data_IF_280894546265
#
_entry.id   IF_280894546265
#
_cell.length_a   1.000
_cell.length_b   1.000
_cell.length_c   1.000
_cell.angle_alpha   90.00
_cell.angle_beta   90.00
_cell.angle_gamma   90.00
#
_symmetry.space_group_name_H-M   'P 1'
#
loop_
_entity.id
_entity.type
_entity.pdbx_description
1 polymer ?
#
# COMPACT_ATOMS: atom_id res chain seq x y z
N UNK A 1 -9.31 14.76 -5.08
CA UNK A 1 -9.00 14.50 -3.45
C UNK A 1 -9.61 15.32 -2.40
N UNK A 2 -9.94 14.50 -1.31
CA UNK A 2 -10.94 15.31 -0.11
C UNK A 2 -9.98 15.22 0.69
N UNK A 3 -10.44 15.85 1.89
CA UNK A 3 -10.20 15.82 3.42
C UNK A 3 -10.88 14.85 3.98
N UNK A 4 -10.40 14.06 4.76
CA UNK A 4 -10.94 13.14 5.38
C UNK A 4 -10.99 12.91 6.79
N UNK A 5 -11.58 11.98 8.00
CA UNK A 5 -11.15 11.99 9.53
C UNK A 5 -11.55 9.77 9.36
N UNK A 6 -10.56 9.74 9.80
CA UNK A 6 -10.87 8.03 10.28
C UNK A 6 -10.46 7.96 11.63
N UNK A 7 -10.75 6.64 12.56
CA UNK A 7 -10.22 6.35 13.89
C UNK A 7 -8.61 6.79 14.23
N UNK A 8 -7.74 7.04 12.88
CA UNK A 8 -6.07 7.46 12.76
C UNK A 8 -6.08 8.69 12.46
N UNK A 9 -7.05 9.36 12.52
CA UNK A 9 -7.03 11.16 12.64
C UNK A 9 -7.50 11.74 11.27
N UNK A 10 -6.40 12.83 10.89
CA UNK A 10 -6.84 13.21 9.10
C UNK A 10 -6.17 13.00 8.21
N UNK A 11 -6.48 12.73 7.48
CA UNK A 11 -5.96 12.47 6.13
C UNK A 11 -6.46 13.36 5.10
N UNK A 12 -5.54 13.25 4.02
CA UNK A 12 -6.17 13.73 2.38
C UNK A 12 -6.33 12.36 1.83
N UNK A 13 -7.28 12.29 1.65
CA UNK A 13 -7.48 10.98 0.41
C UNK A 13 -7.45 11.42 -1.58
N UNK A 14 -6.61 10.65 -2.16
CA UNK A 14 -7.00 10.76 -3.50
C UNK A 14 -7.36 9.39 -4.03
N UNK A 15 -8.37 9.62 -5.45
CA UNK A 15 -8.63 8.18 -5.80
C UNK A 15 -7.86 8.44 -7.31
N UNK A 16 -7.45 7.37 -7.50
CA UNK A 16 -7.02 7.01 -8.82
C UNK A 16 -7.44 5.90 -9.91
N UNK A 17 -7.59 6.87 -11.00
CA UNK A 17 -8.79 5.73 -11.74
C UNK A 17 -7.78 5.43 -12.91
N UNK A 18 -7.92 3.78 -13.99
CA UNK A 18 -7.05 3.45 -14.48
C UNK A 18 -8.11 3.30 -15.54
N UNK A 19 -7.05 4.74 -16.98
CA UNK A 19 -8.12 4.28 -17.81
C UNK A 19 -8.03 3.29 -18.62
N UNK A 20 -8.08 1.92 -18.50
CA UNK A 20 -7.90 1.20 -19.61
C UNK A 20 -8.40 0.11 -18.71
N UNK A 21 -8.61 -0.28 -17.66
CA UNK A 21 -9.70 -1.23 -17.07
C UNK A 21 -10.50 -0.57 -16.00
N UNK A 22 -10.60 0.86 -15.93
CA UNK A 22 -11.58 1.53 -15.19
C UNK A 22 -12.11 0.91 -13.98
N UNK A 23 -10.88 0.74 -13.24
CA UNK A 23 -10.28 0.25 -11.71
C UNK A 23 -9.91 1.44 -10.94
N UNK A 24 -10.60 2.16 -9.79
CA UNK A 24 -10.08 3.16 -8.62
C UNK A 24 -8.87 2.77 -7.56
N UNK A 25 -8.24 3.17 -7.34
CA UNK A 25 -7.44 2.93 -6.36
C UNK A 25 -7.26 3.82 -5.89
N UNK A 26 -6.72 4.12 -4.37
CA UNK A 26 -6.83 4.78 -3.31
C UNK A 26 -5.61 5.28 -2.67
N UNK A 27 -5.11 6.12 -2.07
CA UNK A 27 -4.21 6.95 -1.51
C UNK A 27 -4.84 7.62 -0.55
N UNK A 28 -4.15 7.29 0.74
CA UNK A 28 -4.55 8.19 1.89
C UNK A 28 -3.18 9.18 2.35
N UNK A 29 -2.83 10.56 2.65
CA UNK A 29 -1.59 11.26 3.14
C UNK A 29 -1.89 12.11 4.12
N UNK A 30 -0.76 11.77 5.12
CA UNK A 30 -0.97 12.62 6.27
C UNK A 30 0.26 13.17 6.46
N UNK A 31 -0.01 14.31 6.19
CA UNK A 31 0.95 16.02 6.50
C UNK A 31 1.48 16.25 5.10
N UNK A 32 2.30 16.81 5.56
CA UNK A 32 2.81 17.37 4.19
C UNK A 32 3.68 16.18 3.82
N UNK A 33 3.50 15.53 2.93
CA UNK A 33 4.39 14.04 2.14
C UNK A 33 5.28 14.54 1.57
N UNK A 34 5.96 15.64 0.78
CA UNK A 34 7.07 16.06 0.16
C UNK A 34 7.66 16.81 1.17
N UNK A 35 7.49 16.83 2.37
CA UNK A 35 8.90 18.02 3.38
C UNK A 35 9.64 16.89 3.68
N UNK A 36 9.61 15.53 4.13
CA UNK A 36 10.98 14.73 4.22
C UNK A 36 11.39 14.53 3.17
N UNK A 37 12.93 14.57 3.50
CA UNK A 37 14.15 13.64 2.24
C UNK A 37 13.89 12.30 1.93
N UNK A 38 13.30 11.37 2.75
CA UNK A 38 12.41 10.03 2.45
C UNK A 38 11.34 10.20 3.01
N UNK A 39 9.75 9.69 2.42
CA UNK A 39 8.31 9.67 3.09
C UNK A 39 8.35 8.29 3.18
N UNK A 40 8.03 8.22 4.16
CA UNK A 40 7.40 6.99 4.92
C UNK A 40 5.85 6.33 3.52
N UNK A 41 6.10 5.39 3.24
CA UNK A 41 4.95 4.43 2.03
C UNK A 41 4.56 3.22 2.63
N UNK A 42 3.43 2.88 2.64
CA UNK A 42 3.08 1.89 2.50
C UNK A 42 1.90 1.36 1.15
N UNK A 43 2.62 0.78 -0.01
CA UNK A 43 1.04 0.43 -0.95
C UNK A 43 1.18 -1.18 -0.75
N UNK A 44 -0.40 -1.38 -0.48
CA UNK A 44 -0.52 -2.74 -0.81
C UNK A 44 -1.78 -3.15 -1.24
N UNK A 45 -2.43 -4.33 -1.12
CA UNK A 45 -3.55 -4.54 -1.46
C UNK A 45 -4.72 -4.85 -0.74
N UNK A 46 -5.79 -4.98 -0.65
CA UNK A 46 -6.78 -5.45 0.93
C UNK A 46 -6.66 -6.94 0.91
N UNK A 47 -6.87 -7.33 1.83
CA UNK A 47 -7.19 -8.97 2.14
C UNK A 47 -8.02 -8.75 2.77
N UNK A 48 -9.58 -9.27 2.28
CA UNK A 48 -10.85 -9.38 3.31
C UNK A 48 -10.81 -9.77 4.68
N UNK A 49 -10.15 -11.33 4.87
CA UNK A 49 -9.96 -11.92 6.31
C UNK A 49 -9.55 -10.97 7.34
N UNK A 50 -8.35 -10.28 6.62
CA UNK A 50 -7.93 -8.95 7.92
C UNK A 50 -8.51 -7.71 7.94
N UNK A 51 -8.98 -7.63 6.78
CA UNK A 51 -9.16 -5.91 6.77
C UNK A 51 -10.37 -5.82 7.11
N UNK A 52 -11.87 -7.06 7.18
CA UNK A 52 -12.80 -6.78 7.13
C UNK A 52 -13.41 -7.45 8.41
N UNK A 53 -13.07 -8.90 8.56
CA UNK A 53 -13.32 -9.84 9.28
C UNK A 53 -12.62 -9.96 10.61
N UNK A 54 -11.02 -9.07 10.79
CA UNK A 54 -10.53 -8.93 12.03
C UNK A 54 -9.52 -10.18 12.30
N UNK A 55 -9.50 -10.87 10.89
CA UNK A 55 -8.84 -12.07 11.44
C UNK A 55 -7.13 -12.38 10.59
N UNK A 56 -6.29 -11.94 11.82
CA UNK A 56 -5.14 -11.79 11.21
C UNK A 56 -4.26 -12.79 10.76
N UNK A 57 -4.35 -13.95 11.37
CA UNK A 57 -3.41 -15.15 11.63
C UNK A 57 -3.79 -15.88 9.97
N UNK A 58 -5.06 -15.25 9.29
CA UNK A 58 -4.93 -15.52 7.87
C UNK A 58 -5.26 -14.25 7.09
N UNK A 59 -4.25 -13.19 7.68
CA UNK A 59 -4.09 -11.63 6.83
C UNK A 59 -2.37 -12.04 5.77
N UNK A 60 -2.19 -10.27 6.06
CA UNK A 60 -0.69 -10.35 5.72
C UNK A 60 0.18 -10.07 6.90
N UNK A 61 1.09 -9.50 6.97
CA UNK A 61 1.61 -9.17 7.88
C UNK A 61 1.42 -7.31 8.22
N UNK A 62 1.13 -6.74 7.51
CA UNK A 62 0.19 -5.87 8.01
C UNK A 62 -1.42 -4.94 7.34
N UNK A 63 -2.12 -5.65 8.58
CA UNK A 63 -3.58 -4.98 8.13
C UNK A 63 -3.58 -3.44 7.49
N UNK A 64 -4.25 -2.61 7.24
CA UNK A 64 -4.70 -1.48 6.35
C UNK A 64 -4.87 -0.56 7.93
N UNK A 65 -5.51 -1.15 8.70
CA UNK A 65 -5.67 -0.47 10.21
C UNK A 65 -4.34 -0.20 10.32
N UNK A 66 -3.33 -1.45 10.71
CA UNK A 66 -2.05 -0.87 10.99
C UNK A 66 -1.03 -0.06 10.60
N UNK A 67 -1.39 -0.02 9.03
CA UNK A 67 -0.47 0.55 8.48
C UNK A 67 -1.20 2.36 8.43
N UNK A 68 -2.36 2.45 8.42
CA UNK A 68 -2.79 4.16 8.51
C UNK A 68 -2.20 4.22 10.48
N UNK A 69 -2.79 3.49 11.58
CA UNK A 69 -1.91 4.01 12.61
C UNK A 69 -0.59 4.50 12.45
N UNK A 70 0.20 3.13 11.76
CA UNK A 70 1.56 3.72 11.94
C UNK A 70 2.22 4.99 11.36
N UNK A 71 1.68 5.47 10.28
CA UNK A 71 1.51 6.40 9.27
C UNK A 71 1.16 7.55 10.41
N UNK A 72 -0.09 7.47 10.92
CA UNK A 72 -0.38 8.45 11.93
C UNK A 72 0.23 8.71 12.87
N UNK A 73 0.56 7.77 13.63
CA UNK A 73 2.13 8.10 14.41
C UNK A 73 3.46 8.83 14.12
N UNK A 74 3.85 8.55 13.17
CA UNK A 74 4.89 9.22 12.05
C UNK A 74 4.76 10.45 12.00
N UNK A 75 3.22 10.95 11.91
CA UNK A 75 2.68 12.23 11.48
C UNK A 75 2.84 13.01 10.30
N UNK A 76 3.78 12.09 9.35
CA UNK A 76 3.19 12.47 7.85
C UNK A 76 3.80 11.02 7.11
N UNK A 77 3.35 10.58 6.10
CA UNK A 77 3.47 9.79 5.47
C UNK A 77 2.05 9.18 4.21
N UNK A 78 2.28 8.03 3.61
CA UNK A 78 1.12 7.90 2.00
C UNK A 78 1.16 6.22 2.55
N UNK A 79 -0.12 6.14 2.38
CA UNK A 79 -0.56 4.98 2.01
C UNK A 79 -1.17 4.65 0.91
N UNK A 80 -1.40 3.53 0.17
CA UNK A 80 -1.84 3.30 -1.36
C UNK A 80 -2.32 2.10 -0.80
N UNK A 81 -4.17 1.62 -1.27
CA UNK A 81 -4.39 0.53 -1.32
C UNK A 81 -4.75 0.89 -3.30
N UNK A 82 -3.73 -0.54 -3.79
CA UNK A 82 -4.37 -0.89 -4.93
C UNK A 82 -5.44 -1.95 -5.11
N UNK A 83 -6.55 -1.37 -5.24
CA UNK A 83 -7.85 -2.23 -5.30
C UNK A 83 -7.70 -3.01 -6.50
N UNK A 84 -7.33 -4.46 -6.08
CA UNK A 84 -6.87 -5.61 -6.35
C UNK A 84 -7.28 -6.74 -5.93
N UNK A 85 -8.13 -7.66 -6.52
CA UNK A 85 -8.92 -8.31 -5.96
C UNK A 85 -8.00 -10.10 -5.63
N UNK A 86 -8.43 -10.40 -4.84
CA UNK A 86 -8.04 -11.77 -4.39
C UNK A 86 -8.43 -12.52 -5.64
N UNK A 87 -7.15 -14.01 -5.76
CA UNK A 87 -7.80 -14.46 -6.44
C UNK A 87 -9.34 -15.39 -6.37
N UNK A 88 -10.00 -15.78 -7.08
CA UNK A 88 -11.41 -16.76 -6.50
C UNK A 88 -10.73 -17.76 -5.65
N UNK A 89 -10.24 -18.38 -5.99
CA UNK A 89 -9.27 -19.66 -5.33
C UNK A 89 -8.28 -19.36 -4.05
N UNK A 90 -7.67 -18.08 -3.94
CA UNK A 90 -6.58 -17.71 -2.80
C UNK A 90 -7.16 -17.98 -1.75
N UNK A 91 -8.19 -17.88 -1.10
CA UNK A 91 -8.80 -17.59 0.66
C UNK A 91 -9.03 -19.12 0.98
N UNK A 92 -9.83 -19.71 -0.54
CA UNK A 92 -9.63 -21.00 0.16
C UNK A 92 -8.32 -22.37 -0.25
N UNK A 93 -7.28 -22.25 -0.97
CA UNK A 93 -6.27 -22.48 -1.06
C UNK A 93 -5.52 -22.42 0.46
N UNK A 94 -6.10 -20.94 0.61
CA UNK A 94 -4.91 -20.95 1.85
C UNK A 94 -5.78 -21.39 3.22
N UNK A 95 -6.58 -21.62 3.08
CA UNK A 95 -7.77 -22.49 3.84
C UNK A 95 -7.17 -24.01 4.14
N UNK A 96 -7.42 -24.27 2.92
CA UNK A 96 -6.51 -25.79 2.37
C UNK A 96 -5.34 -26.24 2.59
N UNK A 97 -4.62 -25.05 2.86
CA UNK A 97 -2.67 -25.20 3.17
C UNK A 97 -2.30 -25.68 1.77
N UNK A 98 -2.88 -25.13 0.93
CA UNK A 98 -2.04 -25.77 -0.58
C UNK A 98 -1.41 -24.29 -0.96
N UNK A 99 -0.50 -25.08 -2.01
CA UNK A 99 0.59 -24.15 -2.54
C UNK A 99 -0.29 -23.47 -3.50
N UNK A 100 -0.27 -21.86 -3.20
CA UNK A 100 -0.64 -20.94 -3.75
C UNK A 100 0.80 -20.23 -4.53
N UNK A 101 -0.20 -19.84 -5.28
CA UNK A 101 1.22 -19.50 -6.93
C UNK A 101 1.28 -17.75 -6.38
N UNK A 102 2.90 -17.75 -5.94
CA UNK A 102 3.41 -16.34 -5.75
C UNK A 102 2.17 -15.59 -7.35
N UNK A 103 1.77 -14.36 -6.65
CA UNK A 103 1.25 -13.85 -7.88
C UNK A 103 2.16 -13.12 -7.73
N UNK A 104 2.53 -12.41 -9.56
CA UNK A 104 3.51 -11.41 -10.07
C UNK A 104 2.47 -10.27 -9.41
N UNK A 105 3.74 -9.63 -8.28
CA UNK A 105 3.25 -8.51 -7.40
C UNK A 105 3.50 -7.22 -8.74
N UNK A 106 3.94 -7.49 -9.93
CA UNK A 106 4.29 -6.38 -11.58
C UNK A 106 3.41 -5.55 -11.61
N UNK A 107 1.98 -5.45 -11.14
CA UNK A 107 0.78 -5.05 -11.22
C UNK A 107 0.72 -4.21 -9.92
N UNK A 108 0.78 -4.48 -8.73
CA UNK A 108 1.07 -3.53 -7.36
C UNK A 108 2.11 -2.71 -7.59
N UNK A 109 3.35 -3.53 -7.73
CA UNK A 109 4.51 -2.64 -8.05
C UNK A 109 3.91 -1.41 -9.08
N UNK A 110 3.88 -1.69 -10.42
CA UNK A 110 3.93 -0.60 -11.23
C UNK A 110 2.83 0.25 -11.37
N UNK A 111 1.69 0.07 -11.01
CA UNK A 111 0.59 1.20 -10.41
C UNK A 111 0.67 1.95 -9.14
N UNK A 112 1.44 1.28 -7.95
CA UNK A 112 1.97 1.92 -6.91
C UNK A 112 3.29 2.53 -7.29
N UNK A 113 3.76 2.60 -8.09
CA UNK A 113 4.90 3.55 -8.94
C UNK A 113 4.69 4.49 -9.64
N UNK A 114 3.40 4.54 -10.30
CA UNK A 114 2.84 5.32 -10.95
C UNK A 114 2.27 6.78 -9.99
N UNK A 115 1.66 6.07 -9.46
CA UNK A 115 0.93 6.85 -7.92
C UNK A 115 2.23 8.03 -7.40
N UNK A 116 3.12 6.78 -6.50
CA UNK A 116 4.15 7.61 -6.05
C UNK A 116 4.83 8.84 -7.03
N UNK A 117 5.15 8.70 -8.06
CA UNK A 117 5.64 9.50 -9.39
C UNK A 117 4.61 10.89 -9.42
N UNK A 118 3.20 10.38 -9.52
CA UNK A 118 2.23 11.32 -9.61
C UNK A 118 2.13 12.75 -8.56
N UNK A 119 2.41 12.10 -7.20
CA UNK A 119 2.90 12.45 -6.47
C UNK A 119 4.05 13.32 -6.01
N UNK A 120 4.54 13.43 -7.15
CA UNK A 120 6.38 13.78 -6.64
C UNK A 120 7.29 13.15 -5.71
N UNK A 121 6.95 12.02 -5.26
CA UNK A 121 7.96 11.23 -4.34
C UNK A 121 9.16 10.60 -5.11
N UNK A 122 10.29 10.95 -4.62
CA UNK A 122 11.77 10.64 -5.42
C UNK A 122 12.26 9.61 -4.28
N UNK A 123 12.02 9.83 -2.90
CA UNK A 123 12.59 8.79 -1.82
C UNK A 123 11.80 8.54 -1.26
N UNK A 124 11.75 7.34 -0.67
CA UNK A 124 10.67 6.19 -0.04
C UNK A 124 11.24 5.50 0.63
N UNK A 125 10.81 5.62 2.65
CA UNK A 125 11.24 4.27 3.22
C UNK A 125 9.72 3.51 3.13
N UNK A 126 9.72 2.30 2.75
CA UNK A 126 8.88 1.49 2.79
C UNK A 126 8.28 0.67 4.04
N UNK A 127 7.12 1.32 4.30
CA UNK A 127 6.57 0.38 5.79
C UNK A 127 6.35 -1.02 5.14
N UNK A 128 7.06 -2.39 5.67
CA UNK A 128 7.13 -3.61 5.19
C UNK A 128 8.04 -4.02 4.94
N UNK A 129 8.61 -5.31 4.86
CA UNK A 129 9.07 -6.06 4.52
C UNK A 129 10.54 -6.10 3.76
N UNK A 130 11.49 -5.81 4.12
CA UNK A 130 12.52 -5.92 3.40
C UNK A 130 12.60 -6.69 1.84
N UNK A 131 12.52 -6.07 0.75
CA UNK A 131 12.72 -6.85 -0.32
C UNK A 131 12.87 -6.01 -1.70
N UNK A 132 13.63 -6.85 -2.87
CA UNK A 132 14.21 -6.27 -3.69
C UNK A 132 12.94 -5.96 -4.76
N UNK A 133 13.18 -4.17 -5.09
CA UNK A 133 11.86 -4.18 -5.58
C UNK A 133 13.12 -3.64 -7.31
N UNK A 134 13.36 -4.72 -8.17
CA UNK A 134 13.76 -4.26 -9.10
C UNK A 134 13.47 -3.73 -9.94
N UNK A 135 11.75 -3.34 -10.00
CA UNK A 135 10.86 -2.92 -11.36
C UNK A 135 10.63 -1.33 -11.15
N UNK A 136 11.20 -0.66 -9.54
CA UNK A 136 10.74 0.71 -8.60
C UNK A 136 11.60 1.74 -9.87
N UNK A 137 12.84 1.39 -10.30
CA UNK A 137 13.97 2.29 -10.42
C UNK A 137 13.25 3.17 -11.84
N UNK A 138 12.98 2.32 -12.71
CA UNK A 138 12.07 2.57 -13.84
C UNK A 138 11.25 3.86 -13.33
N UNK A 139 10.83 4.07 -12.63
CA UNK A 139 9.69 5.08 -12.10
C UNK A 139 10.42 6.62 -11.94
N UNK A 140 11.30 6.20 -11.63
CA UNK A 140 12.45 7.68 -10.70
C UNK A 140 12.10 7.68 -8.91
N UNK A 141 12.44 6.13 -9.02
CA UNK A 141 11.93 6.29 -7.37
C UNK A 141 13.31 5.74 -6.88
N UNK A 142 13.35 6.10 -5.43
CA UNK A 142 14.63 5.63 -4.92
C UNK A 142 14.08 4.48 -3.50
N UNK A 143 14.21 3.50 -3.14
CA UNK A 143 13.89 3.13 -2.20
C UNK A 143 15.29 3.45 -1.00
N UNK A 144 14.94 4.00 -0.19
CA UNK A 144 16.19 4.48 0.79
C UNK A 144 15.69 3.99 2.05
N UNK A 145 15.26 2.66 2.80
CA UNK A 145 14.59 2.10 4.00
C UNK A 145 13.57 1.09 3.87
N UNK A 146 13.82 0.04 4.59
CA UNK A 146 12.25 -0.49 5.31
C UNK A 146 12.63 -0.26 6.59
N UNK A 147 10.92 -0.14 7.14
CA UNK A 147 10.65 -0.03 8.40
C UNK A 147 9.57 -1.33 8.61
N UNK A 148 9.59 -2.11 9.44
CA UNK A 148 8.74 -2.80 10.27
C UNK A 148 8.23 -2.44 11.23
N UNK A 149 8.79 -2.26 12.31
CA UNK A 149 8.30 -1.57 13.54
C UNK A 149 7.75 -0.16 13.79
#
# INVERSE_FOLDING_TARGET
DKNITNEFGEFKLNVWRVKIYDENHFSLSKGAINAAESQLVRVQTQSILQDILGIDELGKNWSIRDSLKKISEEGTGLFVLINHRDAKSYWLNKLEEKEIEPKSNRRVIGVGSQILRALNLKKITVLGTPTKYNAVSGFDIEITGFKNE
#
